data_IF_853250549608
#
_entry.id   IF_853250549608
#
_cell.length_a   1.000
_cell.length_b   1.000
_cell.length_c   1.000
_cell.angle_alpha   90.00
_cell.angle_beta   90.00
_cell.angle_gamma   90.00
#
_symmetry.space_group_name_H-M   'P 1'
#
loop_
_entity.id
_entity.type
_entity.pdbx_description
1 polymer ?
#
# COMPACT_ATOMS: atom_id res chain seq x y z
N UNK A 1 15.08 9.76 17.48
CA UNK A 1 15.44 9.03 16.12
C UNK A 1 13.83 8.44 15.86
N UNK A 2 12.92 8.44 15.02
CA UNK A 2 12.19 7.61 15.08
C UNK A 2 11.96 6.26 14.45
N UNK A 3 12.21 5.48 14.93
CA UNK A 3 12.12 3.91 14.64
C UNK A 3 10.98 3.45 13.87
N UNK A 4 11.23 2.24 13.01
CA UNK A 4 10.12 1.93 12.27
C UNK A 4 9.31 0.99 13.21
N UNK A 5 8.24 1.20 12.72
CA UNK A 5 7.12 0.10 13.40
C UNK A 5 7.76 -1.16 13.70
N UNK A 6 8.09 -2.21 13.25
CA UNK A 6 8.53 -3.04 13.37
C UNK A 6 10.66 -3.01 13.29
N UNK A 7 11.23 -3.32 14.39
CA UNK A 7 12.55 -3.19 14.33
C UNK A 7 13.05 -3.97 13.19
N UNK A 8 13.24 -5.56 13.24
CA UNK A 8 13.50 -6.67 12.30
C UNK A 8 12.51 -7.22 11.16
N UNK A 9 13.51 -7.57 10.23
CA UNK A 9 12.30 -8.17 9.13
C UNK A 9 11.08 -10.08 9.72
N UNK A 10 11.71 -9.95 10.94
CA UNK A 10 11.32 -11.14 12.08
C UNK A 10 10.06 -10.40 12.44
N UNK A 11 10.33 -9.63 13.00
CA UNK A 11 9.06 -8.89 14.10
C UNK A 11 8.02 -8.58 13.04
N UNK A 12 8.32 -7.87 11.50
CA UNK A 12 6.91 -7.96 10.79
C UNK A 12 6.49 -9.42 10.35
N UNK A 13 7.27 -10.15 10.07
CA UNK A 13 6.56 -11.52 9.91
C UNK A 13 6.18 -12.40 10.69
N UNK A 14 6.00 -12.01 12.39
CA UNK A 14 5.60 -12.69 13.00
C UNK A 14 4.13 -11.69 13.12
N UNK A 15 3.90 -10.46 13.33
CA UNK A 15 2.90 -9.70 13.08
C UNK A 15 1.80 -9.96 11.66
N UNK A 16 2.48 -10.93 10.67
CA UNK A 16 1.83 -10.56 9.70
C UNK A 16 2.45 -12.04 8.72
N UNK A 17 2.10 -13.44 9.34
CA UNK A 17 2.86 -14.58 8.43
C UNK A 17 2.50 -14.49 6.94
N UNK A 18 1.52 -14.08 6.60
CA UNK A 18 1.31 -14.05 5.47
C UNK A 18 2.68 -13.20 4.55
N UNK A 19 2.92 -12.19 4.91
CA UNK A 19 4.02 -11.29 4.84
C UNK A 19 5.61 -11.77 4.15
N UNK A 20 5.83 -12.87 4.68
CA UNK A 20 6.91 -14.11 4.63
C UNK A 20 6.45 -14.72 3.14
N UNK A 21 4.84 -14.85 2.70
CA UNK A 21 5.05 -15.23 1.47
C UNK A 21 5.16 -14.38 0.28
N UNK A 22 4.64 -12.60 0.91
CA UNK A 22 4.42 -12.25 -0.46
C UNK A 22 5.49 -11.15 -0.81
N UNK A 23 6.46 -11.06 0.48
CA UNK A 23 8.16 -10.58 0.51
C UNK A 23 9.05 -11.68 0.08
N UNK A 24 8.62 -12.87 0.19
CA UNK A 24 9.64 -14.01 -0.78
C UNK A 24 11.18 -13.87 0.57
N UNK A 25 12.42 -13.98 -0.61
CA UNK A 25 13.30 -14.03 0.31
C UNK A 25 13.56 -12.91 1.04
N UNK A 26 14.40 -12.87 2.05
CA UNK A 26 13.81 -11.87 3.09
C UNK A 26 15.46 -12.68 4.31
N UNK A 27 16.29 -11.60 4.57
CA UNK A 27 17.14 -12.03 5.86
C UNK A 27 16.46 -11.76 7.17
N UNK A 28 15.74 -12.49 7.88
CA UNK A 28 14.92 -11.96 9.48
C UNK A 28 15.27 -11.33 9.95
N UNK A 29 16.80 -11.71 10.25
CA UNK A 29 17.27 -10.90 11.26
C UNK A 29 17.95 -9.22 10.89
N UNK A 30 17.67 -8.81 10.01
CA UNK A 30 17.85 -7.57 9.22
C UNK A 30 16.96 -6.67 9.29
N UNK A 31 17.64 -5.26 10.21
CA UNK A 31 16.45 -4.09 10.32
C UNK A 31 15.36 -3.69 9.22
N UNK A 32 14.44 -3.51 9.55
CA UNK A 32 13.53 -3.32 8.40
C UNK A 32 13.97 -2.29 7.77
N UNK A 33 14.25 -1.03 8.11
CA UNK A 33 14.46 -0.20 7.09
C UNK A 33 15.69 -0.66 6.14
N UNK A 34 16.87 -1.44 6.40
CA UNK A 34 18.05 -1.58 6.05
C UNK A 34 17.31 -2.44 4.76
N UNK A 35 16.65 -3.63 5.42
CA UNK A 35 15.93 -4.51 4.40
C UNK A 35 15.42 -3.89 2.94
N UNK A 36 14.79 -3.05 3.25
CA UNK A 36 13.82 -1.99 2.34
C UNK A 36 14.69 -1.43 1.54
N UNK A 37 15.96 -0.49 2.11
CA UNK A 37 16.22 -0.20 1.32
C UNK A 37 17.36 -1.00 0.60
N UNK A 38 17.65 -2.18 0.88
CA UNK A 38 19.00 -3.33 0.31
C UNK A 38 18.05 -4.17 -1.04
N UNK A 39 16.40 -3.58 -0.85
CA UNK A 39 15.81 -3.87 -1.91
C UNK A 39 15.39 -3.43 -2.90
N UNK A 40 15.33 -2.38 -2.38
CA UNK A 40 15.23 -0.90 -2.91
C UNK A 40 16.29 -0.76 -4.30
N UNK A 41 17.69 -0.50 -3.47
CA UNK A 41 18.59 -0.93 -4.53
C UNK A 41 19.13 -1.88 -5.67
N UNK A 42 18.81 -2.85 -4.79
CA UNK A 42 18.83 -4.28 -5.66
C UNK A 42 17.90 -4.50 -6.98
N UNK A 43 16.52 -3.22 -6.75
CA UNK A 43 15.67 -3.12 -7.77
C UNK A 43 14.87 -4.15 -7.75
N UNK A 44 14.91 -5.18 -6.38
CA UNK A 44 13.87 -6.31 -6.07
C UNK A 44 12.29 -5.07 -5.91
N UNK A 45 12.03 -4.88 -6.79
CA UNK A 45 10.52 -4.47 -6.90
C UNK A 45 9.50 -4.85 -6.27
N UNK A 46 8.89 -6.42 -6.40
CA UNK A 46 8.51 -7.20 -5.99
C UNK A 46 8.67 -7.10 -4.16
N UNK A 47 10.14 -7.38 -3.79
CA UNK A 47 10.22 -7.47 -2.25
C UNK A 47 10.03 -6.17 -1.75
N UNK A 48 10.14 -5.19 -2.30
CA UNK A 48 10.46 -4.23 -1.57
C UNK A 48 9.11 -3.32 -1.52
N UNK A 49 7.99 -3.68 -2.51
CA UNK A 49 6.81 -3.04 -2.48
C UNK A 49 5.88 -3.80 -1.32
N UNK A 50 6.51 -5.26 -1.51
CA UNK A 50 5.47 -5.87 -0.55
C UNK A 50 5.77 -5.45 0.76
N UNK A 51 6.94 -5.45 1.35
CA UNK A 51 7.26 -5.03 2.47
C UNK A 51 7.38 -3.76 2.91
N UNK A 52 7.41 -2.56 2.31
CA UNK A 52 6.68 -1.48 2.63
C UNK A 52 5.02 -1.48 3.10
N UNK A 53 4.59 -1.87 2.56
CA UNK A 53 3.14 -2.27 2.29
C UNK A 53 3.13 -2.68 3.96
N UNK A 54 3.34 -3.84 4.27
CA UNK A 54 3.51 -4.19 5.60
C UNK A 54 3.80 -3.24 6.55
N UNK A 55 5.35 -2.88 6.28
CA UNK A 55 5.41 -2.37 7.42
C UNK A 55 5.02 -0.61 7.83
N UNK A 56 4.51 0.00 6.84
CA UNK A 56 3.71 0.94 7.29
C UNK A 56 2.21 0.71 8.21
N UNK A 57 1.79 1.92 8.92
CA UNK A 57 0.23 1.35 9.68
C UNK A 57 -0.59 1.89 8.25
N UNK A 58 -1.98 1.37 8.50
CA UNK A 58 -3.01 1.10 6.85
C UNK A 58 -2.78 2.15 6.09
N UNK A 59 -3.44 3.03 6.95
CA UNK A 59 -3.90 4.45 6.90
C UNK A 59 -2.53 5.10 6.15
N UNK A 60 -1.17 5.24 6.37
CA UNK A 60 -0.23 5.69 5.51
C UNK A 60 0.35 4.91 4.10
N UNK A 61 0.51 3.48 4.78
CA UNK A 61 -0.03 2.58 3.28
C UNK A 61 -0.62 2.81 2.27
N UNK A 62 -2.01 3.03 2.76
CA UNK A 62 -2.99 3.58 1.32
C UNK A 62 -2.26 4.62 1.05
N UNK A 63 -2.15 5.79 2.06
CA UNK A 63 -2.15 6.90 1.48
C UNK A 63 -0.94 7.03 0.56
N UNK A 64 0.57 6.42 0.72
CA UNK A 64 1.83 6.13 0.32
C UNK A 64 1.11 5.62 -1.06
N UNK A 65 0.10 4.28 -1.19
CA UNK A 65 -0.03 3.99 -2.61
C UNK A 65 -1.08 4.73 -3.41
N UNK A 66 -1.82 5.88 -2.80
CA UNK A 66 -2.15 7.03 -4.04
C UNK A 66 -0.90 8.08 -4.12
N UNK A 67 0.08 8.12 -3.72
CA UNK A 67 0.85 8.82 -4.41
C UNK A 67 1.67 8.75 -5.39
N UNK A 68 1.82 7.22 -4.88
CA UNK A 68 2.66 6.11 -5.76
C UNK A 68 1.91 6.30 -7.00
N UNK A 69 0.62 5.73 -7.00
CA UNK A 69 0.34 5.54 -8.64
C UNK A 69 -0.06 6.96 -8.90
N UNK A 70 -0.11 8.36 -8.32
CA UNK A 70 -0.16 9.53 -8.67
C UNK A 70 1.44 9.96 -9.66
N UNK A 71 2.60 9.27 -8.87
CA UNK A 71 3.42 9.31 -9.52
C UNK A 71 3.71 8.22 -10.95
N UNK A 72 3.37 7.11 -10.70
CA UNK A 72 3.33 6.06 -11.71
C UNK A 72 2.75 6.66 -12.93
N UNK A 73 1.81 7.14 -13.24
CA UNK A 73 0.62 7.87 -13.94
C UNK A 73 0.20 9.33 -13.81
N UNK A 74 0.30 9.78 -15.21
CA UNK A 74 -0.41 11.37 -15.37
C UNK A 74 -1.73 11.42 -15.76
N UNK A 75 -2.63 10.38 -16.32
CA UNK A 75 -3.82 10.45 -16.54
C UNK A 75 -4.26 9.11 -16.09
N UNK A 76 -6.20 9.09 -15.51
CA UNK A 76 -6.25 8.13 -15.53
C UNK A 76 -7.63 8.34 -15.90
N UNK A 77 -9.10 7.24 -16.11
CA UNK A 77 -10.23 7.42 -16.39
C UNK A 77 -11.20 7.64 -15.43
N UNK A 78 -12.48 7.98 -15.57
CA UNK A 78 -13.28 8.25 -14.87
C UNK A 78 -13.57 7.28 -13.24
N UNK A 79 -13.37 6.07 -13.88
CA UNK A 79 -13.36 5.19 -12.67
C UNK A 79 -12.22 5.42 -11.63
N UNK A 80 -11.34 5.13 -12.17
CA UNK A 80 -9.71 5.09 -11.31
C UNK A 80 -9.76 6.45 -10.71
N UNK A 81 -9.97 7.54 -11.43
CA UNK A 81 -10.00 8.94 -10.71
C UNK A 81 -11.00 8.49 -9.38
N UNK A 82 -12.17 8.60 -9.60
CA UNK A 82 -13.38 8.31 -8.80
C UNK A 82 -13.01 7.70 -7.44
N UNK A 83 -12.29 6.15 -7.86
CA UNK A 83 -11.98 5.41 -7.05
C UNK A 83 -10.52 6.19 -6.03
N UNK A 84 -10.05 6.70 -6.90
CA UNK A 84 -8.72 7.83 -5.97
C UNK A 84 -9.01 8.76 -5.27
N UNK A 85 -10.24 9.07 -5.63
CA UNK A 85 -10.76 9.72 -4.76
C UNK A 85 -11.07 9.84 -3.65
N UNK A 86 -12.41 9.21 -3.39
CA UNK A 86 -12.50 8.26 -2.09
C UNK A 86 -11.45 7.95 -1.44
N UNK A 87 -10.56 6.93 -2.10
CA UNK A 87 -9.55 6.79 -1.39
C UNK A 87 -8.90 7.64 -0.39
N UNK A 88 -8.31 8.83 -1.11
CA UNK A 88 -7.86 10.20 -0.67
C UNK A 88 -8.53 10.44 0.45
N UNK A 89 -9.69 10.64 0.47
CA UNK A 89 -10.92 10.97 0.79
C UNK A 89 -11.00 10.24 2.01
N UNK A 90 -10.59 9.09 1.98
CA UNK A 90 -10.37 8.51 3.69
C UNK A 90 -9.25 8.55 4.34
N UNK A 91 -8.32 8.50 3.59
CA UNK A 91 -6.95 9.37 4.11
C UNK A 91 -7.04 10.64 4.68
N UNK A 92 -7.74 11.15 4.43
CA UNK A 92 -7.86 12.91 5.08
C UNK A 92 -8.84 12.56 6.40
N UNK A 93 -9.98 11.72 6.53
CA UNK A 93 -10.67 11.44 7.23
C UNK A 93 -11.22 9.97 7.45
N UNK A 94 -11.03 9.17 8.14
CA UNK A 94 -10.68 7.89 7.92
C UNK A 94 -11.91 7.66 8.77
N UNK A 95 -13.20 7.95 8.19
CA UNK A 95 -14.18 7.71 9.18
C UNK A 95 -14.87 6.36 8.84
N UNK A 96 -15.99 5.63 8.76
CA UNK A 96 -17.03 4.64 8.82
C UNK A 96 -17.56 4.55 7.35
N UNK A 97 -18.05 6.10 6.95
CA UNK A 97 -18.66 6.31 5.90
C UNK A 97 -17.70 6.44 4.69
N UNK A 98 -16.73 6.88 5.08
CA UNK A 98 -15.93 7.31 3.94
C UNK A 98 -14.63 5.94 3.68
N UNK A 99 -15.00 5.14 4.44
CA UNK A 99 -14.46 3.66 4.26
C UNK A 99 -15.05 2.87 3.61
N UNK A 100 -16.83 2.98 3.48
CA UNK A 100 -17.74 1.84 3.26
C UNK A 100 -18.06 2.79 1.69
N UNK A 101 -17.78 4.19 1.32
CA UNK A 101 -17.63 4.40 -0.06
C UNK A 101 -16.48 3.91 -0.72
N UNK A 102 -15.51 3.81 -0.03
CA UNK A 102 -13.99 3.17 -0.68
C UNK A 102 -14.15 1.74 -0.96
N UNK A 103 -14.85 1.09 0.08
CA UNK A 103 -15.23 -0.67 -0.12
C UNK A 103 -16.67 -0.69 -1.36
N UNK A 104 -17.41 0.15 -1.31
CA UNK A 104 -18.33 0.37 -2.43
C UNK A 104 -17.81 0.39 -3.88
N UNK A 105 -16.79 1.24 -4.24
CA UNK A 105 -16.26 1.40 -5.02
C UNK A 105 -15.05 0.66 -5.77
N UNK A 106 -14.24 -0.44 -4.95
CA UNK A 106 -13.48 -1.07 -4.68
C UNK A 106 -13.64 -2.29 -5.18
N UNK A 107 -15.56 -2.36 -4.96
CA UNK A 107 -16.31 -3.72 -5.12
C UNK A 107 -16.72 -3.52 -6.66
N UNK A 108 -17.24 -2.30 -6.75
CA UNK A 108 -17.75 -2.53 -8.42
C UNK A 108 -16.74 -2.17 -9.19
N UNK A 109 -15.85 -1.88 -9.10
CA UNK A 109 -14.74 -1.50 -10.40
C UNK A 109 -14.13 -2.85 -10.63
N UNK A 110 -13.43 -2.78 -11.72
CA UNK A 110 -12.18 -3.53 -12.95
C UNK A 110 -11.08 -3.93 -11.61
N UNK A 111 -11.00 -5.05 -11.46
CA UNK A 111 -9.53 -5.67 -10.48
C UNK A 111 -8.43 -5.56 -11.10
N UNK A 112 -8.80 -5.28 -12.60
CA UNK A 112 -7.33 -5.46 -13.28
C UNK A 112 -7.14 -3.82 -13.16
N UNK A 113 -7.56 -2.80 -12.87
CA UNK A 113 -6.98 -1.86 -12.51
C UNK A 113 -6.26 -1.33 -11.09
N UNK A 114 -5.41 -1.03 -10.88
CA UNK A 114 -4.62 -0.40 -9.61
C UNK A 114 -5.28 0.05 -8.74
N UNK A 115 -6.14 1.36 -9.04
CA UNK A 115 -6.93 2.07 -8.63
C UNK A 115 -7.92 1.51 -7.65
N UNK A 116 -8.37 0.23 -8.19
CA UNK A 116 -9.64 -0.57 -7.75
C UNK A 116 -9.02 -0.86 -5.92
N UNK A 117 -7.65 -1.83 -6.22
CA UNK A 117 -7.16 -2.47 -5.19
C UNK A 117 -6.70 -1.29 -4.15
N UNK A 118 -6.53 -0.01 -4.25
CA UNK A 118 -6.68 0.84 -3.26
C UNK A 118 -7.74 1.00 -2.74
N UNK A 119 -8.75 1.25 -3.87
CA UNK A 119 -10.09 1.28 -3.09
C UNK A 119 -10.45 -0.08 -1.92
N UNK A 120 -10.48 -0.92 -2.13
CA UNK A 120 -9.98 -2.32 -1.22
C UNK A 120 -9.43 -2.31 -0.14
N UNK A 121 -7.89 -1.31 -0.30
CA UNK A 121 -7.07 -1.29 0.85
C UNK A 121 -7.66 -0.34 1.79
N UNK A 122 -8.11 0.49 1.20
CA UNK A 122 -9.04 1.50 2.39
C UNK A 122 -10.41 0.69 2.85
N UNK A 123 -10.96 -0.21 2.29
CA UNK A 123 -12.45 -0.71 2.51
C UNK A 123 -12.02 -1.81 3.55
N UNK A 124 -11.00 -2.39 3.45
CA UNK A 124 -10.47 -3.13 4.28
C UNK A 124 -9.31 -3.19 5.21
N UNK A 125 -9.56 -1.89 5.19
CA UNK A 125 -8.40 -1.33 6.54
C UNK A 125 -9.31 -1.44 8.32
N UNK A 126 -10.30 -1.56 8.25
CA UNK A 126 -10.80 -2.35 9.30
C UNK A 126 -12.21 -2.26 9.07
N UNK A 127 -13.34 -2.58 10.24
CA UNK A 127 -14.92 -2.80 10.41
C UNK A 127 -14.92 -4.11 9.41
N UNK A 128 -16.20 -4.22 8.85
CA UNK A 128 -16.79 -4.81 7.90
C UNK A 128 -16.13 -4.61 6.81
N UNK A 129 -15.44 -5.89 6.00
CA UNK A 129 -15.38 -5.91 4.63
C UNK A 129 -15.97 -6.46 3.51
N UNK A 130 -17.21 -6.38 3.70
CA UNK A 130 -18.70 -7.33 3.11
C UNK A 130 -19.93 -5.60 3.45
N UNK A 131 -20.45 -5.49 2.16
CA UNK A 131 -21.86 -4.10 2.47
C UNK A 131 -22.76 -4.38 3.54
N UNK A 132 -23.19 -3.24 4.19
CA UNK A 132 -23.95 -3.39 5.27
C UNK A 132 -25.03 -4.38 5.09
N UNK A 133 -25.71 -4.30 3.64
CA UNK A 133 -26.74 -5.43 4.13
C UNK A 133 -26.54 -7.05 4.20
N UNK A 134 -25.26 -7.10 4.55
CA UNK A 134 -24.55 -8.80 4.77
C UNK A 134 -24.28 -8.54 6.19
N UNK A 135 -24.33 -9.54 7.04
CA UNK A 135 -23.79 -9.96 8.40
C UNK A 135 -21.80 -10.07 8.41
N UNK A 136 -21.78 -8.99 9.31
CA UNK A 136 -20.40 -8.15 9.22
C UNK A 136 -19.05 -9.51 9.17
N UNK A 137 -18.46 -9.25 8.98
CA UNK A 137 -17.24 -9.92 8.00
C UNK A 137 -16.47 -9.24 8.85
N UNK A 138 -15.32 -9.39 9.80
CA UNK A 138 -13.37 -8.45 10.44
C UNK A 138 -13.14 -9.04 9.20
N UNK A 139 -12.29 -7.42 9.18
CA UNK A 139 -11.06 -7.03 8.23
C UNK A 139 -9.74 -8.48 8.38
N UNK A 140 -9.49 -9.00 7.99
CA UNK A 140 -8.44 -9.53 8.41
C UNK A 140 -6.97 -8.22 8.51
N UNK A 141 -5.81 -8.52 9.74
CA UNK A 141 -4.91 -7.54 9.84
C UNK A 141 -3.96 -7.30 8.69
N UNK A 142 -3.85 -8.29 7.44
CA UNK A 142 -2.80 -8.20 6.06
C UNK A 142 -3.63 -7.52 5.40
N UNK A 143 -4.82 -7.66 5.19
CA UNK A 143 -6.03 -7.08 4.12
C UNK A 143 -5.81 -6.08 3.48
N UNK A 144 -5.58 -5.23 4.26
CA UNK A 144 -4.92 -3.56 3.38
C UNK A 144 -3.33 -3.33 3.19
N UNK A 145 -2.87 -4.34 3.50
CA UNK A 145 -1.65 -3.99 2.79
C UNK A 145 -1.26 -4.46 1.96
N UNK A 146 -1.99 -6.03 1.93
CA UNK A 146 -2.02 -6.74 0.33
C UNK A 146 -2.55 -6.18 -0.82
N UNK A 147 -3.54 -5.07 -0.24
CA UNK A 147 -4.90 -4.68 -1.48
C UNK A 147 -3.52 -3.80 -1.59
N UNK A 148 -2.59 -3.02 -1.02
CA UNK A 148 -1.82 -2.00 -1.04
C UNK A 148 -0.64 -2.84 -2.33
N UNK A 149 -0.17 -3.39 -2.27
CA UNK A 149 0.49 -4.59 -2.43
C UNK A 149 0.35 -4.94 -3.90
N UNK A 150 -0.88 -5.20 -4.11
CA UNK A 150 -0.94 -5.43 -5.57
C UNK A 150 -1.63 -4.13 -6.38
N UNK A 151 -2.00 -2.94 -5.61
CA UNK A 151 -2.05 -1.96 -6.31
C UNK A 151 -1.06 -1.41 -7.13
N UNK A 152 0.09 -1.39 -6.20
CA UNK A 152 1.68 -1.12 -6.84
C UNK A 152 2.37 -2.09 -7.64
N UNK A 153 1.70 -3.49 -7.51
CA UNK A 153 2.52 -4.47 -8.92
C UNK A 153 1.66 -4.44 -9.92
N UNK A 154 0.51 -4.31 -10.29
CA UNK A 154 -0.31 -4.13 -11.35
C UNK A 154 0.39 -2.79 -11.92
N UNK A 155 0.29 -1.76 -11.07
CA UNK A 155 0.92 -0.63 -12.05
C UNK A 155 1.77 -0.59 -12.08
N UNK A 156 2.94 -1.08 -11.45
CA UNK A 156 4.19 -1.75 -12.24
C UNK A 156 4.52 -2.32 -13.22
N UNK A 157 3.47 -3.07 -13.52
CA UNK A 157 3.53 -4.05 -15.21
C UNK A 157 2.60 -3.40 -16.54
N UNK A 158 2.65 -2.32 -15.87
CA UNK A 158 1.98 -1.06 -16.81
C UNK A 158 3.06 0.14 -16.84
N UNK A 159 4.15 0.11 -16.12
CA UNK A 159 5.47 1.44 -16.53
C UNK A 159 6.35 0.80 -17.67
N UNK A 160 6.19 1.82 -18.51
CA UNK A 160 7.52 2.02 -19.61
C UNK A 160 8.79 1.56 -19.01
N UNK A 161 9.87 0.64 -19.71
CA UNK A 161 10.74 -0.11 -18.90
C UNK A 161 12.18 1.30 -18.75
N UNK A 162 11.77 2.41 -20.03
CA UNK A 162 12.97 3.39 -19.68
C UNK A 162 12.94 4.44 -18.20
N UNK A 163 11.87 4.30 -17.86
CA UNK A 163 11.19 4.89 -16.95
C UNK A 163 10.92 4.30 -15.83
N UNK A 164 10.90 2.84 -15.77
CA UNK A 164 10.49 1.95 -14.48
C UNK A 164 11.25 2.40 -13.24
N UNK A 165 12.60 2.23 -12.89
CA UNK A 165 13.24 2.04 -12.24
C UNK A 165 13.60 3.34 -11.61
N UNK A 166 13.87 4.25 -12.46
CA UNK A 166 13.11 5.70 -11.46
C UNK A 166 12.15 6.08 -10.78
N UNK A 167 10.84 5.77 -11.14
CA UNK A 167 9.95 5.75 -10.62
C UNK A 167 9.63 5.05 -9.65
N UNK A 168 9.90 3.74 -9.97
CA UNK A 168 10.03 2.66 -8.72
C UNK A 168 11.01 3.40 -7.66
N UNK A 169 12.19 3.26 -7.42
CA UNK A 169 12.86 4.04 -6.47
C UNK A 169 12.43 5.06 -5.77
N UNK A 170 11.80 6.33 -6.79
CA UNK A 170 10.71 7.42 -5.84
C UNK A 170 9.94 7.09 -5.04
N UNK A 171 9.06 6.16 -5.98
CA UNK A 171 8.21 5.48 -5.00
C UNK A 171 8.14 4.75 -3.88
N UNK A 172 9.70 3.79 -3.64
CA UNK A 172 10.17 3.55 -2.31
C UNK A 172 10.77 4.18 -1.49
N UNK A 173 11.62 5.10 -1.87
CA UNK A 173 12.02 6.50 -1.38
C UNK A 173 11.00 7.43 -0.33
N UNK A 174 9.92 7.36 -0.82
CA UNK A 174 9.12 8.18 -0.18
C UNK A 174 7.90 7.11 0.89
N UNK A 175 8.13 5.78 0.33
CA UNK A 175 7.64 5.07 1.62
C UNK A 175 8.36 4.77 2.83
N UNK A 176 10.33 4.86 2.52
CA UNK A 176 11.16 4.64 3.27
C UNK A 176 10.91 5.83 4.28
N UNK A 177 10.86 7.04 3.94
CA UNK A 177 10.76 8.17 5.00
C UNK A 177 9.26 8.58 5.46
N UNK A 178 8.46 7.61 5.00
CA UNK A 178 7.03 7.26 6.08
C UNK A 178 7.56 6.42 6.95
N UNK A 179 8.36 5.05 6.43
CA UNK A 179 8.62 4.52 7.75
C UNK A 179 9.55 5.04 9.17
N UNK A 180 10.36 5.77 8.66
CA UNK A 180 10.94 6.86 9.40
C UNK A 180 10.22 7.17 10.56
N UNK A 181 8.67 7.75 10.08
CA UNK A 181 8.09 8.74 10.76
C UNK A 181 8.68 9.74 10.63
N UNK A 182 8.71 10.26 9.57
CA UNK A 182 9.75 11.99 9.46
C UNK A 182 8.35 12.98 8.60
N UNK A 183 7.73 13.63 8.88
CA UNK A 183 6.88 14.46 8.43
C UNK A 183 7.95 15.26 7.32
N UNK A 184 6.87 15.05 6.18
CA UNK A 184 7.36 15.48 5.21
C UNK A 184 6.47 17.07 4.89
N UNK A 185 8.03 18.01 4.90
CA UNK A 185 7.12 19.45 4.61
C UNK A 185 6.25 19.51 3.53
N UNK A 186 4.95 20.42 3.90
CA UNK A 186 3.58 20.69 2.95
C UNK A 186 4.56 21.46 1.67
N UNK A 187 4.59 20.48 0.45
CA UNK A 187 4.57 21.14 -1.02
C UNK A 187 3.62 22.46 -1.14
#
# INVERSE_FOLDING_TARGET
>A
MSQARFATVQDLFQAYPMARHDVGKAEVDKPSLDFLQDATDARNWHGAVSFCAYLLPRRVAVAWGCRSLRRMFDQFDANDSRSLNFVETWVRQPDEQSRNKALAVGNANDPEQPATWLALAAGWSGGSVVPAEFAPVEAKPDQAARAVRAALLIALCRLPRESRDRIMTACLEDGIQLARGEPRPPR
#
